data_IF_340201335472
#
_entry.id   IF_340201335472
#
_cell.length_a   1.000
_cell.length_b   1.000
_cell.length_c   1.000
_cell.angle_alpha   90.00
_cell.angle_beta   90.00
_cell.angle_gamma   90.00
#
_symmetry.space_group_name_H-M   'P 1'
#
loop_
_entity.id
_entity.type
_entity.pdbx_description
1 polymer ?
#
# COMPACT_ATOMS: atom_id res chain seq x y z
N UNK A 1 23.76 26.16 13.01
CA UNK A 1 24.90 27.45 12.53
C UNK A 1 23.84 28.39 12.19
N UNK A 2 22.49 28.60 12.36
CA UNK A 2 22.03 29.91 12.05
C UNK A 2 21.50 30.12 13.28
N UNK A 3 20.70 29.50 14.26
CA UNK A 3 20.86 29.95 15.95
C UNK A 3 21.76 31.12 16.40
N UNK A 4 23.12 30.27 16.14
CA UNK A 4 24.06 30.78 16.21
C UNK A 4 24.61 32.23 15.32
N UNK A 5 23.89 32.35 14.25
CA UNK A 5 24.09 33.65 13.56
C UNK A 5 23.30 34.84 14.30
N UNK A 6 21.85 34.44 14.28
CA UNK A 6 21.27 35.26 15.22
C UNK A 6 21.06 35.80 16.96
N UNK A 7 21.89 34.80 17.51
CA UNK A 7 22.59 35.03 18.45
C UNK A 7 23.92 35.88 18.55
N UNK A 8 24.64 35.55 17.52
CA UNK A 8 25.96 36.74 17.62
C UNK A 8 25.51 37.95 16.92
N UNK A 9 24.34 38.22 16.14
CA UNK A 9 24.09 39.55 15.87
C UNK A 9 23.32 39.95 16.75
N UNK A 10 22.86 39.41 17.84
CA UNK A 10 22.20 40.04 18.68
C UNK A 10 23.53 40.55 20.01
N UNK A 11 24.08 39.50 20.30
CA UNK A 11 24.98 39.78 20.94
C UNK A 11 25.98 41.28 20.61
N UNK A 12 26.43 41.19 19.26
CA UNK A 12 27.13 41.89 18.36
C UNK A 12 26.34 43.57 18.69
N UNK A 13 25.29 43.72 19.04
CA UNK A 13 24.27 44.73 18.72
C UNK A 13 24.41 45.37 20.27
N UNK A 14 24.46 44.06 21.63
CA UNK A 14 24.25 44.32 22.80
C UNK A 14 25.56 44.82 23.15
N UNK A 15 26.64 44.32 22.43
CA UNK A 15 28.37 45.18 22.89
C UNK A 15 28.03 46.70 22.19
N UNK A 16 27.82 46.84 21.53
CA UNK A 16 28.17 47.90 20.74
C UNK A 16 27.33 48.77 21.46
N UNK A 17 26.13 48.70 22.17
CA UNK A 17 25.32 49.82 22.96
C UNK A 17 25.99 49.60 24.63
N UNK A 18 26.40 48.32 24.89
CA UNK A 18 27.39 48.53 26.22
C UNK A 18 28.88 49.06 26.09
N UNK A 19 29.21 49.20 25.22
CA UNK A 19 30.66 50.17 24.65
C UNK A 19 31.24 51.45 24.80
N UNK A 20 29.74 52.02 24.35
CA UNK A 20 29.66 53.74 24.30
C UNK A 20 28.43 53.88 24.66
N UNK A 21 29.11 55.76 25.64
CA UNK A 21 27.73 56.51 26.40
C UNK A 21 26.63 56.89 24.80
N UNK A 22 25.65 56.20 24.84
CA UNK A 22 24.73 56.55 23.39
C UNK A 22 24.51 58.09 23.30
N UNK A 23 24.65 58.97 22.85
CA UNK A 23 24.22 60.26 21.95
C UNK A 23 23.84 60.06 20.59
N UNK A 24 24.05 59.18 20.33
CA UNK A 24 23.57 59.05 18.55
C UNK A 24 22.64 57.74 17.81
N UNK A 25 21.68 58.75 18.10
CA UNK A 25 20.18 57.64 17.78
C UNK A 25 20.44 57.28 16.27
N UNK A 26 21.32 57.92 15.70
CA UNK A 26 21.56 56.73 14.40
C UNK A 26 22.49 55.23 14.25
N UNK A 27 23.29 55.10 15.70
CA UNK A 27 23.95 54.19 15.66
C UNK A 27 23.33 53.12 16.34
N UNK A 28 21.67 53.39 17.14
CA UNK A 28 21.06 52.90 17.66
C UNK A 28 20.07 51.96 16.19
N UNK A 29 19.15 53.21 15.24
CA UNK A 29 18.50 52.52 14.56
C UNK A 29 19.56 51.93 13.29
N UNK A 30 20.89 51.80 12.60
CA UNK A 30 21.35 51.54 12.29
C UNK A 30 21.33 49.57 12.35
N UNK A 31 22.34 49.60 14.08
CA UNK A 31 22.12 48.22 14.53
C UNK A 31 20.81 47.56 14.48
N UNK A 32 19.91 48.20 14.64
CA UNK A 32 18.36 47.28 14.54
C UNK A 32 18.04 47.29 13.13
N UNK A 33 18.10 47.91 12.09
CA UNK A 33 17.76 48.16 10.83
C UNK A 33 18.66 46.47 10.05
N UNK A 34 19.83 46.10 10.69
CA UNK A 34 20.67 44.78 10.09
C UNK A 34 19.92 43.86 10.85
N UNK A 35 19.66 44.21 12.30
CA UNK A 35 18.61 42.95 12.89
C UNK A 35 17.44 42.97 12.20
N UNK A 36 17.15 43.96 12.19
CA UNK A 36 15.07 43.28 11.48
C UNK A 36 15.59 42.65 9.81
N UNK A 37 16.52 43.16 9.43
CA UNK A 37 16.61 42.52 7.76
C UNK A 37 17.02 41.03 7.89
N UNK A 38 18.13 40.78 8.64
CA UNK A 38 18.35 38.93 9.16
C UNK A 38 17.24 38.35 9.49
N UNK A 39 16.19 39.26 10.78
CA UNK A 39 15.17 38.35 11.10
C UNK A 39 13.99 38.02 10.20
N UNK A 40 13.92 39.03 9.48
CA UNK A 40 12.59 39.05 8.11
C UNK A 40 13.33 38.00 7.26
N UNK A 41 14.04 37.74 6.53
CA UNK A 41 15.19 37.20 6.09
C UNK A 41 14.90 35.29 6.37
N UNK A 42 15.33 35.79 7.65
CA UNK A 42 14.58 34.36 8.32
C UNK A 42 13.68 33.89 8.44
N UNK A 43 12.58 34.57 8.61
CA UNK A 43 11.25 33.99 8.84
C UNK A 43 10.86 33.75 7.38
N UNK A 44 11.52 34.57 5.82
CA UNK A 44 10.63 34.04 4.95
C UNK A 44 11.66 32.89 4.63
N UNK A 45 12.79 32.12 5.03
CA UNK A 45 13.95 31.06 4.66
C UNK A 45 12.57 30.28 5.18
N UNK A 46 12.47 30.03 6.21
CA UNK A 46 11.87 29.47 7.57
C UNK A 46 10.13 29.00 7.03
N UNK A 47 9.61 29.82 6.22
CA UNK A 47 8.15 29.88 5.40
C UNK A 47 8.51 28.74 4.67
N UNK A 48 9.55 29.64 3.65
CA UNK A 48 9.77 28.80 2.71
C UNK A 48 10.11 27.04 2.75
N UNK A 49 11.17 27.12 4.08
CA UNK A 49 11.48 25.66 3.69
C UNK A 49 10.54 24.59 4.41
N UNK A 50 9.48 24.80 5.23
CA UNK A 50 8.31 24.53 5.61
C UNK A 50 7.45 24.31 4.54
N UNK A 51 7.15 25.27 3.78
CA UNK A 51 6.45 25.16 2.34
C UNK A 51 6.83 24.29 1.66
N UNK A 52 8.16 23.34 1.56
CA UNK A 52 8.40 22.54 0.66
C UNK A 52 8.39 21.15 1.55
N UNK A 53 8.39 20.92 2.47
CA UNK A 53 8.45 20.15 3.46
C UNK A 53 7.31 19.65 3.12
N UNK A 54 5.85 20.42 3.42
CA UNK A 54 5.00 20.45 3.49
C UNK A 54 3.88 19.49 2.62
N UNK A 55 4.28 20.13 1.30
CA UNK A 55 4.49 19.62 -0.16
C UNK A 55 4.96 18.32 -0.64
N UNK A 56 6.27 18.09 -0.11
CA UNK A 56 7.05 16.83 0.09
C UNK A 56 6.48 15.85 0.51
N UNK A 57 5.34 16.06 1.59
CA UNK A 57 4.81 15.31 2.70
C UNK A 57 3.60 14.91 1.68
N UNK A 58 2.49 15.60 1.43
CA UNK A 58 1.40 15.74 0.87
C UNK A 58 1.39 14.30 -0.29
N UNK A 59 2.85 14.91 -1.19
CA UNK A 59 2.72 13.80 -2.15
C UNK A 59 3.12 12.06 -1.69
N UNK A 60 4.26 12.75 -0.74
CA UNK A 60 4.09 11.19 -0.17
C UNK A 60 3.06 10.26 0.50
N UNK A 61 2.29 11.15 0.99
CA UNK A 61 1.12 11.00 1.64
C UNK A 61 -0.10 10.61 1.41
N UNK A 62 -0.34 10.92 -0.76
CA UNK A 62 -0.92 11.11 -1.53
C UNK A 62 -0.68 9.51 -2.45
N UNK A 63 1.00 9.00 -2.65
CA UNK A 63 1.54 7.91 -3.15
C UNK A 63 0.41 6.69 -2.25
N UNK A 64 0.96 6.99 -0.78
CA UNK A 64 0.56 6.15 0.41
C UNK A 64 -0.95 5.57 -0.10
N UNK A 65 -1.84 6.69 -0.08
CA UNK A 65 -3.12 6.44 0.02
C UNK A 65 -3.43 5.71 -1.18
N UNK A 66 -2.81 6.25 -2.44
CA UNK A 66 -3.30 5.81 -3.86
C UNK A 66 -2.92 3.94 -4.08
N UNK A 67 -1.60 3.88 -3.09
CA UNK A 67 -1.14 2.27 -2.83
C UNK A 67 -2.55 1.86 -2.05
N UNK A 68 -2.89 2.17 -1.10
CA UNK A 68 -3.69 1.52 -0.31
C UNK A 68 -5.07 1.32 -0.83
N UNK A 69 -5.39 2.37 -1.41
CA UNK A 69 -6.67 2.18 -2.20
C UNK A 69 -6.93 1.19 -3.47
N UNK A 70 -5.51 1.19 -3.99
CA UNK A 70 -5.62 -0.23 -4.86
C UNK A 70 -5.33 -1.51 -4.51
N UNK A 71 -4.39 -2.02 -3.32
CA UNK A 71 -4.56 -2.78 -2.64
C UNK A 71 -6.14 -3.07 -2.45
N UNK A 72 -6.46 -2.39 -1.58
CA UNK A 72 -7.92 -2.32 -0.88
C UNK A 72 -9.10 -3.01 -1.80
N UNK A 73 -9.11 -2.27 -2.84
CA UNK A 73 -9.65 -2.72 -4.48
C UNK A 73 -9.70 -4.13 -4.82
N UNK A 74 -8.37 -4.49 -4.54
CA UNK A 74 -8.22 -5.69 -5.07
C UNK A 74 -8.60 -6.92 -4.26
N UNK A 75 -8.47 -6.66 -2.84
CA UNK A 75 -8.64 -7.38 -1.65
C UNK A 75 -10.35 -7.22 -1.70
N UNK A 76 -10.86 -6.11 -1.85
CA UNK A 76 -12.75 -6.13 -2.03
C UNK A 76 -13.26 -6.85 -3.15
N UNK A 77 -12.27 -6.93 -4.26
CA UNK A 77 -12.67 -7.73 -5.49
C UNK A 77 -12.41 -9.36 -4.60
N UNK A 78 -11.41 -9.66 -4.54
CA UNK A 78 -10.99 -10.84 -4.18
C UNK A 78 -12.18 -11.44 -3.13
N UNK A 79 -13.12 -10.94 -2.15
CA UNK A 79 -13.91 -11.44 -1.20
C UNK A 79 -15.15 -11.50 -2.20
N UNK A 80 -15.40 -10.63 -2.84
CA UNK A 80 -16.47 -10.75 -3.39
C UNK A 80 -16.62 -11.61 -4.94
N UNK A 81 -15.15 -12.04 -5.26
CA UNK A 81 -15.34 -13.01 -6.32
C UNK A 81 -15.48 -14.68 -5.42
N UNK A 82 -15.15 -14.59 -3.95
CA UNK A 82 -15.19 -15.97 -2.75
C UNK A 82 -16.81 -16.26 -2.85
N UNK A 83 -17.12 -14.95 -2.62
CA UNK A 83 -18.82 -15.15 -2.10
C UNK A 83 -19.72 -15.33 -3.40
N UNK A 84 -19.18 -14.92 -4.45
CA UNK A 84 -19.82 -15.40 -5.51
C UNK A 84 -19.79 -17.28 -6.43
N UNK A 85 -18.57 -17.36 -5.69
CA UNK A 85 -17.76 -18.45 -6.17
C UNK A 85 -19.15 -19.46 -5.01
N UNK A 86 -19.36 -19.58 -4.00
CA UNK A 86 -20.00 -19.84 -2.88
C UNK A 86 -21.32 -20.01 -3.54
N UNK A 87 -21.97 -18.69 -3.57
CA UNK A 87 -23.17 -18.62 -4.66
C UNK A 87 -23.42 -20.09 -5.90
N UNK A 88 -21.95 -19.60 -6.84
CA UNK A 88 -22.44 -20.75 -7.71
C UNK A 88 -22.51 -22.09 -7.45
N UNK A 89 -21.26 -22.61 -6.44
CA UNK A 89 -21.50 -23.62 -6.22
C UNK A 89 -22.47 -23.97 -5.49
N UNK A 90 -23.44 -23.41 -4.68
CA UNK A 90 -24.93 -23.62 -3.60
C UNK A 90 -26.06 -23.91 -4.98
N UNK A 91 -26.26 -23.28 -5.92
CA UNK A 91 -26.69 -22.84 -7.20
C UNK A 91 -26.40 -24.65 -8.21
N UNK A 92 -25.78 -25.10 -7.84
CA UNK A 92 -24.94 -25.83 -9.15
C UNK A 92 -24.24 -25.69 -10.35
N UNK A 93 -24.06 -24.33 -10.33
CA UNK A 93 -22.78 -23.64 -11.24
C UNK A 93 -21.39 -24.38 -11.18
N UNK A 94 -21.08 -24.92 -11.00
CA UNK A 94 -19.88 -25.72 -10.58
C UNK A 94 -18.54 -25.04 -11.35
N UNK A 95 -19.03 -24.73 -12.68
CA UNK A 95 -18.35 -24.11 -13.87
C UNK A 95 -17.28 -22.48 -13.41
N UNK A 96 -18.83 -21.78 -12.86
CA UNK A 96 -19.19 -20.53 -12.20
C UNK A 96 -17.86 -20.36 -11.47
N UNK A 97 -18.34 -21.35 -10.16
CA UNK A 97 -17.78 -21.71 -9.14
C UNK A 97 -16.17 -21.45 -8.92
N UNK A 98 -15.79 -23.01 -9.47
CA UNK A 98 -14.30 -22.89 -9.87
C UNK A 98 -13.43 -21.75 -10.53
N UNK A 99 -14.08 -21.14 -11.36
CA UNK A 99 -13.61 -19.62 -12.44
C UNK A 99 -13.20 -18.66 -11.38
N UNK A 100 -14.80 -18.53 -10.23
CA UNK A 100 -14.63 -17.44 -9.12
C UNK A 100 -13.41 -17.38 -8.18
N UNK A 101 -13.38 -18.87 -7.46
CA UNK A 101 -12.44 -19.68 -6.76
C UNK A 101 -11.22 -18.60 -7.19
N UNK A 102 -10.56 -19.17 -8.43
CA UNK A 102 -9.48 -18.92 -8.68
C UNK A 102 -9.11 -17.61 -9.18
N UNK A 103 -10.42 -16.60 -9.47
CA UNK A 103 -9.96 -15.50 -9.79
C UNK A 103 -10.19 -14.79 -8.43
N UNK A 104 -10.46 -15.46 -7.88
CA UNK A 104 -10.46 -14.39 -6.04
C UNK A 104 -8.84 -14.91 -5.52
N UNK A 105 -8.40 -15.90 -5.83
CA UNK A 105 -6.72 -16.08 -5.46
C UNK A 105 -6.34 -15.27 -6.54
N UNK A 106 -6.55 -14.64 -7.86
CA UNK A 106 -5.62 -14.21 -8.22
C UNK A 106 -6.00 -12.12 -7.88
N UNK A 107 -6.99 -12.02 -7.53
CA UNK A 107 -7.23 -10.62 -6.93
C UNK A 107 -6.34 -10.63 -5.61
N UNK A 108 -6.45 -11.46 -4.76
CA UNK A 108 -6.03 -11.60 -3.47
C UNK A 108 -4.56 -11.66 -3.19
N UNK A 109 -3.29 -12.14 -4.75
CA UNK A 109 -2.23 -11.99 -5.14
C UNK A 109 -1.71 -10.57 -5.38
N UNK A 110 -2.72 -9.89 -5.96
CA UNK A 110 -2.54 -8.59 -6.42
C UNK A 110 -3.31 -7.06 -4.93
N UNK A 111 -3.80 -7.93 -4.20
CA UNK A 111 -3.88 -6.98 -3.13
C UNK A 111 -3.06 -6.74 -2.16
N UNK A 112 -1.98 -7.74 -1.54
CA UNK A 112 -1.49 -8.38 -0.50
C UNK A 112 -2.15 -8.56 0.44
N UNK A 113 -4.04 -9.13 0.59
CA UNK A 113 -4.30 -9.73 1.61
C UNK A 113 -4.12 -11.28 0.68
N UNK A 114 -4.21 -12.51 2.20
CA UNK A 114 -3.94 -13.98 1.87
C UNK A 114 -4.89 -14.34 2.30
N UNK A 115 -5.72 -14.00 3.29
CA UNK A 115 -7.24 -14.92 3.47
C UNK A 115 -8.02 -15.56 2.03
N UNK A 116 -8.56 -14.67 1.53
CA UNK A 116 -9.18 -14.77 0.27
C UNK A 116 -8.78 -16.11 -0.20
N UNK A 117 -7.48 -16.37 -0.55
CA UNK A 117 -6.45 -17.84 -0.94
C UNK A 117 -6.72 -18.78 -0.31
N UNK A 118 -6.38 -18.54 1.04
CA UNK A 118 -6.69 -19.56 2.25
C UNK A 118 -8.38 -20.24 2.01
N UNK A 119 -9.46 -19.36 1.85
CA UNK A 119 -10.74 -19.70 1.75
C UNK A 119 -11.08 -20.47 0.42
N UNK A 120 -10.58 -20.34 -0.49
CA UNK A 120 -10.93 -20.44 -1.70
C UNK A 120 -10.22 -21.56 -2.17
N UNK A 121 -8.95 -22.33 -1.66
CA UNK A 121 -8.08 -23.25 -1.41
C UNK A 121 -8.91 -24.29 -0.68
N UNK A 122 -9.15 -23.85 0.50
CA UNK A 122 -10.19 -24.98 1.05
C UNK A 122 -11.44 -25.46 0.45
N UNK A 123 -11.79 -24.45 -0.26
CA UNK A 123 -13.39 -24.90 -0.65
C UNK A 123 -12.63 -25.45 -2.28
N UNK A 124 -12.31 -25.50 -2.96
CA UNK A 124 -11.00 -26.12 -3.95
C UNK A 124 -10.57 -27.65 -3.17
N UNK A 125 -10.47 -27.41 -2.52
CA UNK A 125 -9.49 -29.04 -1.87
C UNK A 125 -10.94 -29.84 -1.71
N UNK A 126 -11.69 -29.29 -0.89
CA UNK A 126 -13.45 -30.10 -0.76
C UNK A 126 -13.66 -30.40 -1.66
N UNK A 127 -13.67 -29.80 -2.99
CA UNK A 127 -14.65 -30.22 -4.03
C UNK A 127 -13.58 -31.12 -4.69
N UNK A 128 -11.76 -31.06 -4.45
CA UNK A 128 -11.29 -31.58 -5.10
C UNK A 128 -11.20 -33.59 -4.56
N UNK A 129 -11.80 -33.54 -3.05
CA UNK A 129 -11.73 -34.56 -2.59
C UNK A 129 -13.05 -35.23 -2.64
N UNK A 130 -14.32 -34.44 -3.50
CA UNK A 130 -15.70 -34.83 -3.10
C UNK A 130 -15.38 -35.47 -4.70
N UNK A 131 -15.16 -34.86 -5.90
CA UNK A 131 -15.22 -35.18 -7.71
C UNK A 131 -14.61 -36.58 -7.33
N UNK A 132 -13.03 -36.75 -6.71
CA UNK A 132 -12.19 -37.79 -6.88
C UNK A 132 -12.30 -38.80 -5.72
N UNK A 133 -13.21 -38.85 -4.98
CA UNK A 133 -13.85 -39.69 -4.39
C UNK A 133 -15.21 -40.59 -5.18
N UNK A 134 -15.74 -40.04 -6.01
CA UNK A 134 -17.42 -40.22 -6.37
C UNK A 134 -16.42 -40.54 -8.39
N UNK A 135 -14.86 -40.23 -8.59
CA UNK A 135 -14.90 -40.74 -9.70
C UNK A 135 -15.37 -39.38 -11.03
N UNK A 136 -15.94 -38.81 -10.87
CA UNK A 136 -16.42 -37.51 -11.41
C UNK A 136 -15.71 -36.56 -12.48
N UNK A 137 -16.21 -35.73 -13.20
CA UNK A 137 -14.84 -34.94 -13.79
C UNK A 137 -15.58 -33.71 -13.51
N UNK A 138 -15.61 -32.52 -12.77
CA UNK A 138 -16.10 -31.41 -13.04
C UNK A 138 -16.19 -30.93 -14.07
N UNK A 139 -17.66 -29.88 -14.13
CA UNK A 139 -17.70 -28.87 -15.76
C UNK A 139 -16.78 -27.78 -15.00
N UNK A 140 -15.71 -27.90 -16.10
CA UNK A 140 -14.55 -26.15 -16.39
C UNK A 140 -14.94 -25.36 -17.46
N UNK A 141 -14.85 -24.38 -16.94
CA UNK A 141 -14.28 -23.70 -18.85
C UNK A 141 -12.85 -24.27 -19.61
N UNK A 142 -13.07 -24.71 -20.44
CA UNK A 142 -11.96 -25.38 -21.26
C UNK A 142 -10.78 -24.59 -21.26
N UNK A 143 -11.40 -23.38 -21.83
CA UNK A 143 -10.86 -21.77 -22.61
C UNK A 143 -9.88 -21.49 -21.68
N UNK A 144 -9.92 -21.31 -19.66
CA UNK A 144 -9.98 -21.11 -19.06
C UNK A 144 -8.46 -22.10 -18.53
N UNK A 145 -8.48 -23.24 -18.36
CA UNK A 145 -7.67 -24.14 -17.72
C UNK A 145 -6.50 -23.79 -17.47
N UNK A 146 -5.51 -23.41 -18.59
CA UNK A 146 -4.15 -23.20 -18.51
C UNK A 146 -4.23 -21.61 -17.79
N UNK A 147 -5.25 -20.60 -17.41
CA UNK A 147 -5.05 -19.51 -16.30
C UNK A 147 -5.02 -20.63 -14.80
N UNK A 148 -6.09 -21.45 -14.71
CA UNK A 148 -6.38 -22.08 -13.80
C UNK A 148 -4.90 -22.57 -12.87
N UNK A 149 -4.51 -23.60 -13.78
CA UNK A 149 -3.40 -23.90 -13.36
C UNK A 149 -2.21 -23.16 -13.37
N UNK A 150 -2.01 -22.68 -14.05
CA UNK A 150 -0.90 -21.33 -14.08
C UNK A 150 -1.08 -20.33 -12.62
N UNK A 151 -2.33 -20.31 -12.23
CA UNK A 151 -2.30 -18.94 -10.83
C UNK A 151 -2.11 -20.20 -9.84
N UNK A 152 -2.37 -21.51 -9.67
CA UNK A 152 -1.67 -22.53 -8.80
C UNK A 152 -0.47 -22.48 -8.60
N UNK A 153 0.08 -22.67 -9.93
CA UNK A 153 1.70 -22.99 -9.61
C UNK A 153 2.37 -22.08 -9.38
N UNK A 154 1.98 -20.42 -9.57
CA UNK A 154 2.22 -19.02 -8.39
C UNK A 154 2.23 -19.17 -7.59
N UNK A 155 1.15 -19.97 -6.49
CA UNK A 155 1.09 -20.34 -5.10
C UNK A 155 2.15 -20.44 -4.60
N UNK A 156 3.05 -19.69 -3.45
CA UNK A 156 4.21 -20.61 -2.69
C UNK A 156 3.74 -21.97 -1.90
N UNK A 157 4.27 -22.78 -2.29
CA UNK A 157 3.76 -24.38 -2.12
C UNK A 157 4.34 -24.27 -0.15
N UNK A 158 5.39 -23.76 -0.42
CA UNK A 158 5.48 -23.87 1.76
C UNK A 158 4.47 -22.74 2.27
N UNK A 159 3.77 -21.90 1.87
CA UNK A 159 3.42 -20.85 2.71
C UNK A 159 1.30 -21.72 2.36
N UNK A 160 1.05 -22.88 1.38
CA UNK A 160 0.18 -22.86 1.29
C UNK A 160 -0.10 -24.86 1.20
N UNK A 161 1.08 -25.15 2.01
CA UNK A 161 1.30 -26.66 2.10
C UNK A 161 0.35 -27.65 2.89
N UNK A 162 -0.75 -26.68 3.96
CA UNK A 162 -1.96 -27.26 4.50
C UNK A 162 -2.69 -27.63 3.24
N UNK A 163 -2.65 -26.95 2.18
CA UNK A 163 -3.66 -27.86 0.71
C UNK A 163 -2.93 -28.59 0.03
N UNK A 164 -3.34 -29.54 -0.64
CA UNK A 164 -2.76 -30.76 -1.29
C UNK A 164 -3.23 -30.11 -3.19
N UNK A 165 -2.58 -28.85 -3.31
CA UNK A 165 -2.48 -28.16 -4.60
C UNK A 165 -2.59 -28.84 -6.05
N UNK A 166 -1.60 -30.54 -5.93
CA UNK A 166 -1.67 -31.00 -6.91
C UNK A 166 -2.82 -31.64 -7.35
N UNK A 167 -3.66 -32.09 -5.88
CA UNK A 167 -4.78 -32.79 -6.12
C UNK A 167 -5.99 -31.89 -6.75
N UNK A 168 -5.87 -30.32 -6.32
CA UNK A 168 -6.73 -29.58 -7.29
C UNK A 168 -6.50 -29.29 -8.53
N UNK A 169 -5.47 -29.60 -9.26
CA UNK A 169 -4.31 -28.98 -10.35
C UNK A 169 -5.26 -30.47 -10.97
N UNK A 170 -4.48 -31.93 -10.76
CA UNK A 170 -5.69 -32.77 -11.14
C UNK A 170 -6.83 -32.86 -11.17
N UNK A 171 -7.62 -32.14 -10.23
CA UNK A 171 -9.22 -32.15 -10.63
C UNK A 171 -9.23 -31.20 -12.08
N UNK A 172 -8.42 -30.37 -11.87
CA UNK A 172 -8.77 -29.28 -13.31
C UNK A 172 -8.06 -29.89 -14.63
N UNK A 173 -7.36 -30.67 -14.34
CA UNK A 173 -6.68 -31.67 -15.32
C UNK A 173 -7.46 -32.37 -16.22
N UNK A 174 -7.90 -33.04 -15.54
CA UNK A 174 -9.38 -33.89 -15.93
C UNK A 174 -10.58 -33.45 -16.40
N UNK A 175 -10.43 -32.27 -16.12
CA UNK A 175 -12.26 -31.59 -16.99
C UNK A 175 -11.33 -31.54 -18.19
N UNK A 176 -11.62 -32.48 -19.74
CA UNK A 176 -11.55 -32.18 -20.79
C UNK A 176 -12.42 -31.32 -21.85
#
# INVERSE_FOLDING_TARGET
>A
MALSVVAFAVSLVCAILYSKPVKSVEVIISAFSVLVTVLIGWNIYTVVDFDKKTNSMEIKIRSVIERMNKEMKHTVRAYTLFLSAGNGYSMGNIEIAIDNYISAIEESIKGNEREPINLSLHELSDMSAFYSSRNIVPKIKKEEKARYISTLYRLNHDEYHSYDIDKIIAMIDSAG
#
